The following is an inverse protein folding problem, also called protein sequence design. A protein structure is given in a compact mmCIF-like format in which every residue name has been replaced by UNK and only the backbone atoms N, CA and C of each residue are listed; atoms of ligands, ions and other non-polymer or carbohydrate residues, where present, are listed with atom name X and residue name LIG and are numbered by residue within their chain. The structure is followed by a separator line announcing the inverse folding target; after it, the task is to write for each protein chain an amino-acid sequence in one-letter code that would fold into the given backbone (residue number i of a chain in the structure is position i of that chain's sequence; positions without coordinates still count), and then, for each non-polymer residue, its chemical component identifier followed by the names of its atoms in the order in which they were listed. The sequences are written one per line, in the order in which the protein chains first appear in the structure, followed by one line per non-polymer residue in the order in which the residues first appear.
data_IF_856158035645
#
_entry.id   IF_856158035645
#
_cell.length_a   1.000
_cell.length_b   1.000
_cell.length_c   1.000
_cell.angle_alpha   90.00
_cell.angle_beta   90.00
_cell.angle_gamma   90.00
#
_symmetry.space_group_name_H-M   'P 1'
#
loop_
_entity.id
_entity.type
_entity.pdbx_description
1 polymer ?
#
# COMPACT_ATOMS: atom_id res chain seq x y z
N UNK A 1 63.94 -19.31 -57.83
CA UNK A 1 63.62 -19.02 -56.56
C UNK A 1 61.92 -19.13 -57.14
N UNK A 2 60.70 -19.98 -57.30
CA UNK A 2 59.19 -19.88 -57.68
C UNK A 2 58.49 -20.04 -56.30
N UNK A 3 58.00 -18.76 -55.97
CA UNK A 3 57.25 -18.48 -54.46
C UNK A 3 56.01 -19.20 -55.65
N UNK A 4 55.66 -20.77 -55.06
CA UNK A 4 54.16 -20.87 -54.99
C UNK A 4 53.64 -20.37 -53.65
N UNK A 5 52.57 -19.29 -53.61
CA UNK A 5 51.49 -19.14 -52.44
C UNK A 5 50.58 -20.22 -52.57
N UNK A 6 50.53 -21.00 -51.42
CA UNK A 6 49.33 -21.76 -51.04
C UNK A 6 48.06 -21.21 -50.89
N UNK A 7 46.99 -21.10 -51.50
CA UNK A 7 46.01 -20.57 -51.19
C UNK A 7 45.19 -21.66 -50.41
N UNK A 8 45.08 -21.32 -49.62
CA UNK A 8 44.55 -22.14 -48.15
C UNK A 8 43.02 -21.86 -48.12
N UNK A 9 42.01 -22.67 -48.83
CA UNK A 9 40.36 -22.37 -49.13
C UNK A 9 40.03 -23.63 -48.29
N UNK A 10 39.89 -23.40 -46.83
CA UNK A 10 38.33 -23.65 -46.19
C UNK A 10 37.88 -24.47 -46.97
N UNK A 11 37.95 -25.82 -46.60
CA UNK A 11 36.61 -26.29 -46.97
C UNK A 11 35.86 -26.03 -45.65
N UNK A 12 35.42 -24.85 -45.88
CA UNK A 12 33.79 -24.98 -44.72
C UNK A 12 32.61 -26.03 -45.79
N UNK A 13 32.73 -27.22 -44.84
CA UNK A 13 31.52 -28.35 -45.49
C UNK A 13 29.98 -27.13 -44.84
N UNK A 14 29.51 -26.77 -45.65
CA UNK A 14 28.30 -26.35 -45.32
C UNK A 14 27.64 -27.05 -45.36
N UNK A 15 27.07 -27.58 -44.34
CA UNK A 15 25.66 -28.49 -44.50
C UNK A 15 24.65 -27.65 -44.49
N UNK A 16 24.42 -27.23 -45.68
CA UNK A 16 22.80 -26.83 -46.38
C UNK A 16 22.06 -28.02 -46.05
N UNK A 17 21.08 -28.72 -45.02
CA UNK A 17 20.68 -29.10 -44.89
C UNK A 17 19.87 -28.94 -45.52
N UNK A 18 19.46 -29.17 -46.68
CA UNK A 18 18.64 -29.14 -47.25
C UNK A 18 17.08 -28.95 -46.88
N UNK A 19 16.99 -27.31 -46.95
CA UNK A 19 15.31 -26.78 -47.45
C UNK A 19 14.51 -28.05 -48.17
N UNK A 20 14.17 -28.55 -47.94
CA UNK A 20 13.27 -29.36 -48.67
C UNK A 20 11.91 -28.43 -48.55
N UNK A 21 11.69 -27.71 -49.49
CA UNK A 21 10.73 -26.78 -49.85
C UNK A 21 9.21 -27.97 -49.50
N UNK A 22 8.50 -27.13 -48.72
CA UNK A 22 6.93 -26.99 -49.02
C UNK A 22 6.13 -27.69 -48.38
N UNK A 23 5.05 -27.35 -48.13
CA UNK A 23 3.79 -28.21 -47.14
C UNK A 23 3.52 -29.60 -46.57
N UNK A 24 4.14 -28.93 -45.54
CA UNK A 24 2.96 -29.87 -44.10
C UNK A 24 2.64 -27.76 -43.42
N UNK A 25 1.20 -27.02 -44.09
CA UNK A 25 0.43 -27.81 -43.39
C UNK A 25 0.86 -28.48 -42.10
N UNK A 26 1.55 -27.90 -40.94
CA UNK A 26 1.33 -27.99 -39.20
C UNK A 26 -0.18 -27.53 -39.16
N UNK A 27 -0.99 -28.34 -39.23
CA UNK A 27 -2.65 -29.11 -38.90
C UNK A 27 -1.99 -28.58 -37.53
N UNK A 28 -2.18 -27.12 -37.05
CA UNK A 28 -1.73 -26.38 -35.22
C UNK A 28 -3.13 -27.59 -35.21
N UNK A 29 -2.71 -28.67 -34.14
CA UNK A 29 -3.60 -29.39 -33.81
C UNK A 29 -4.68 -28.78 -32.83
N UNK A 30 -6.16 -28.95 -33.08
CA UNK A 30 -7.02 -28.27 -32.29
C UNK A 30 -6.60 -28.24 -31.00
N UNK A 31 -6.06 -29.24 -30.75
CA UNK A 31 -5.69 -29.20 -28.73
C UNK A 31 -4.81 -28.43 -28.37
N UNK A 32 -3.46 -28.06 -29.04
CA UNK A 32 -2.66 -27.28 -29.35
C UNK A 32 -3.21 -25.57 -29.01
N UNK A 33 -4.13 -25.14 -29.87
CA UNK A 33 -4.62 -24.09 -30.18
C UNK A 33 -5.20 -23.85 -28.43
N UNK A 34 -6.25 -24.92 -28.66
CA UNK A 34 -7.30 -24.82 -27.16
C UNK A 34 -6.21 -24.22 -25.75
N UNK A 35 -5.06 -25.34 -25.63
CA UNK A 35 -3.79 -25.35 -24.71
C UNK A 35 -3.43 -24.21 -24.80
N UNK A 36 -2.89 -22.86 -26.04
CA UNK A 36 -2.25 -22.41 -25.70
C UNK A 36 -2.80 -20.93 -25.00
N UNK A 37 -4.15 -21.18 -25.86
CA UNK A 37 -5.39 -19.98 -25.62
C UNK A 37 -5.68 -20.57 -23.75
N UNK A 38 -5.88 -21.29 -23.52
CA UNK A 38 -6.08 -21.82 -21.99
C UNK A 38 -5.04 -20.92 -21.24
N UNK A 39 -4.08 -21.23 -21.39
CA UNK A 39 -2.70 -20.60 -20.92
C UNK A 39 -2.85 -19.08 -21.14
N UNK A 40 -2.76 -18.59 -21.98
CA UNK A 40 -2.85 -17.22 -22.09
C UNK A 40 -3.81 -16.45 -21.51
N UNK A 41 -5.18 -17.01 -21.48
CA UNK A 41 -6.18 -16.56 -20.27
C UNK A 41 -6.10 -16.69 -19.20
N UNK A 42 -5.69 -17.87 -18.37
CA UNK A 42 -4.87 -17.94 -16.78
C UNK A 42 -3.78 -16.83 -17.03
N UNK A 43 -3.01 -16.76 -17.52
CA UNK A 43 -2.20 -15.92 -17.33
C UNK A 43 -2.88 -14.37 -17.55
N UNK A 44 -4.01 -14.15 -18.23
CA UNK A 44 -4.26 -12.74 -18.06
C UNK A 44 -4.86 -12.48 -16.81
N UNK A 45 -5.85 -13.06 -16.61
CA UNK A 45 -6.37 -13.57 -15.20
C UNK A 45 -5.95 -13.36 -14.06
N UNK A 46 -4.58 -14.03 -13.92
CA UNK A 46 -3.80 -14.31 -12.87
C UNK A 46 -3.24 -12.54 -12.59
N UNK A 47 -3.08 -11.93 -14.05
CA UNK A 47 -2.09 -10.61 -13.50
C UNK A 47 -3.68 -9.93 -13.43
N UNK A 48 -4.58 -9.66 -13.61
CA UNK A 48 -6.19 -9.23 -13.10
C UNK A 48 -6.07 -9.30 -11.62
N UNK A 49 -5.84 -10.43 -11.41
CA UNK A 49 -5.75 -10.76 -9.84
C UNK A 49 -5.15 -9.99 -9.28
N UNK A 50 -3.81 -10.01 -9.21
CA UNK A 50 -2.63 -9.38 -8.55
C UNK A 50 -2.92 -8.06 -8.63
N UNK A 51 -3.25 -7.33 -9.86
CA UNK A 51 -3.51 -6.11 -10.16
C UNK A 51 -4.56 -5.66 -8.70
N UNK A 52 -5.60 -6.03 -8.90
CA UNK A 52 -6.81 -6.15 -7.67
C UNK A 52 -6.06 -6.03 -6.72
N UNK A 53 -5.12 -7.06 -6.26
CA UNK A 53 -4.61 -7.29 -5.03
C UNK A 53 -3.76 -5.83 -4.38
N UNK A 54 -3.48 -5.77 -5.76
CA UNK A 54 -2.22 -4.54 -5.11
C UNK A 54 -3.04 -3.30 -5.02
N UNK A 55 -3.90 -2.96 -5.82
CA UNK A 55 -4.78 -1.85 -5.35
C UNK A 55 -5.26 -1.92 -3.71
N UNK A 56 -5.88 -3.12 -3.92
CA UNK A 56 -6.87 -3.66 -2.25
C UNK A 56 -5.50 -3.37 -0.91
N UNK A 57 -4.53 -3.64 -0.86
CA UNK A 57 -2.99 -3.48 -0.22
C UNK A 57 -3.14 -2.31 0.17
N UNK A 58 -2.69 -1.60 -1.33
CA UNK A 58 -2.16 -0.27 -1.30
C UNK A 58 -3.32 0.92 -0.58
N UNK A 59 -4.61 0.54 -0.83
CA UNK A 59 -5.80 1.18 -0.12
C UNK A 59 -5.62 0.72 1.16
N UNK A 60 -5.63 -0.34 1.68
CA UNK A 60 -5.70 -0.57 3.32
C UNK A 60 -4.24 0.10 3.85
N UNK A 61 -3.52 -0.15 3.14
CA UNK A 61 -2.36 1.35 3.37
C UNK A 61 -2.54 1.87 3.53
N UNK A 62 -3.01 2.72 2.77
CA UNK A 62 -3.17 4.41 2.95
C UNK A 62 -3.94 4.47 4.37
N UNK A 63 -4.78 3.57 4.24
CA UNK A 63 -6.48 3.84 5.48
C UNK A 63 -5.46 3.64 6.71
N UNK A 64 -4.77 2.82 6.89
CA UNK A 64 -3.97 2.94 8.34
C UNK A 64 -3.29 3.63 8.79
N UNK A 65 -2.42 4.19 7.55
CA UNK A 65 -1.36 5.53 7.59
C UNK A 65 -2.56 6.42 7.86
N UNK A 66 -3.10 6.91 7.21
CA UNK A 66 -4.06 8.12 7.81
C UNK A 66 -5.06 7.67 8.83
N UNK A 67 -5.50 6.74 9.23
CA UNK A 67 -6.19 6.30 10.92
C UNK A 67 -5.32 6.84 11.69
N UNK A 68 -3.89 5.88 11.79
CA UNK A 68 -2.64 6.14 12.76
C UNK A 68 -2.09 7.98 12.97
N UNK A 69 -1.81 8.62 11.90
CA UNK A 69 -1.79 10.65 11.89
C UNK A 69 -3.07 11.07 13.07
N UNK A 70 -4.48 10.73 12.49
CA UNK A 70 -5.55 10.91 12.72
C UNK A 70 -5.22 10.41 14.16
N UNK A 71 -5.56 9.59 14.49
CA UNK A 71 -5.40 8.69 15.97
C UNK A 71 -4.34 9.86 16.97
N UNK A 72 -3.28 9.77 16.18
CA UNK A 72 -1.89 10.70 17.17
C UNK A 72 -2.12 12.09 17.11
N UNK A 73 -3.50 12.77 16.49
CA UNK A 73 -3.93 13.91 16.21
C UNK A 73 -4.91 14.13 17.75
N UNK A 74 -5.60 13.26 17.66
CA UNK A 74 -6.72 13.32 18.55
C UNK A 74 -6.50 12.71 20.12
N UNK A 75 -5.25 12.15 20.16
CA UNK A 75 -4.84 11.88 21.50
C UNK A 75 -3.80 13.24 21.99
N UNK A 76 -3.31 14.16 21.13
CA UNK A 76 -2.58 15.20 21.24
C UNK A 76 -3.49 16.36 22.15
N UNK A 77 -4.83 16.75 20.99
CA UNK A 77 -6.06 17.50 21.36
C UNK A 77 -6.31 17.03 23.03
N UNK A 78 -7.00 15.54 23.59
CA UNK A 78 -7.13 15.28 24.13
C UNK A 78 -6.44 15.61 25.52
N UNK A 79 -5.23 15.09 25.30
CA UNK A 79 -4.38 15.62 26.62
C UNK A 79 -4.57 16.49 26.90
N UNK A 80 -4.55 17.75 25.80
CA UNK A 80 -4.44 19.45 25.79
C UNK A 80 -5.96 19.73 26.61
N UNK A 81 -7.23 19.25 25.81
CA UNK A 81 -8.54 19.40 26.41
C UNK A 81 -8.16 19.05 28.18
N UNK A 82 -7.77 18.04 28.69
CA UNK A 82 -7.27 17.32 29.88
C UNK A 82 -6.70 18.09 30.70
N UNK A 83 -5.96 19.03 30.11
CA UNK A 83 -4.97 19.87 30.65
C UNK A 83 -5.80 20.97 31.10
N UNK A 84 -6.30 21.73 30.36
CA UNK A 84 -7.39 22.93 30.10
C UNK A 84 -8.47 22.80 31.21
N UNK A 85 -9.08 21.45 31.05
CA UNK A 85 -10.45 21.10 32.01
C UNK A 85 -9.16 21.06 33.24
N UNK A 86 -8.73 20.13 33.47
CA UNK A 86 -7.75 20.36 35.01
C UNK A 86 -7.33 21.44 35.80
N UNK A 87 -6.83 22.68 34.70
CA UNK A 87 -6.95 24.07 35.04
C UNK A 87 -7.75 24.84 35.13
N UNK A 88 -8.89 24.69 34.57
CA UNK A 88 -10.32 25.57 34.74
C UNK A 88 -10.56 25.08 36.25
N UNK A 89 -11.21 23.50 36.25
CA UNK A 89 -10.99 23.08 37.54
C UNK A 89 -10.78 23.43 38.82
N UNK A 90 -9.31 24.15 38.43
CA UNK A 90 -8.67 24.21 39.19
C UNK A 90 -9.60 24.83 40.52
N UNK A 91 -8.99 24.89 42.29
CA UNK A 91 -9.74 25.73 43.37
C UNK A 91 -9.17 26.72 42.71
N UNK A 92 -7.57 27.03 42.67
CA UNK A 92 -7.15 28.68 42.90
C UNK A 92 -7.62 29.34 41.84
N UNK A 93 -8.42 28.28 40.09
CA UNK A 93 -8.90 29.41 39.73
C UNK A 93 -10.75 29.47 39.78
N UNK A 94 -11.63 28.13 39.91
CA UNK A 94 -12.30 28.38 40.70
C UNK A 94 -12.86 29.94 41.52
N UNK A 95 -12.45 29.51 42.85
CA UNK A 95 -12.02 30.69 43.88
C UNK A 95 -11.95 32.37 43.04
N UNK A 96 -10.81 32.15 42.26
CA UNK A 96 -10.91 33.32 41.51
C UNK A 96 -11.97 33.88 40.86
N UNK A 97 -12.21 33.09 40.19
CA UNK A 97 -13.91 33.28 39.66
C UNK A 97 -14.68 33.71 40.29
N UNK A 98 -15.09 32.74 41.29
CA UNK A 98 -15.91 32.81 42.56
C UNK A 98 -15.88 34.63 42.97
N UNK A 99 -14.64 34.66 43.43
CA UNK A 99 -14.17 36.40 43.88
C UNK A 99 -14.65 37.37 42.57
N UNK A 100 -14.72 37.62 41.79
CA UNK A 100 -14.91 38.31 40.73
C UNK A 100 -16.91 38.46 40.25
N UNK A 101 -17.61 37.29 40.84
CA UNK A 101 -18.75 37.04 40.65
C UNK A 101 -19.15 37.52 42.33
N UNK A 102 -18.28 37.88 43.15
CA UNK A 102 -18.82 38.39 44.10
C UNK A 102 -19.32 37.18 45.04
N UNK A 103 -18.83 36.26 45.19
CA UNK A 103 -19.35 34.95 45.65
C UNK A 103 -18.10 34.48 46.53
N UNK A 104 -18.19 34.05 47.94
CA UNK A 104 -17.86 34.40 48.83
C UNK A 104 -17.52 32.48 48.97
N UNK A 105 -16.76 31.78 49.69
CA UNK A 105 -16.52 30.36 49.96
C UNK A 105 -17.67 30.26 51.18
N UNK A 106 -18.07 28.99 51.31
CA UNK A 106 -19.00 28.79 52.16
C UNK A 106 -18.27 28.77 53.61
N UNK A 107 -19.00 29.34 54.47
CA UNK A 107 -18.42 29.62 55.90
C UNK A 107 -18.99 28.06 56.84
N UNK A 108 -18.77 27.34 57.61
CA UNK A 108 -18.77 26.18 58.50
C UNK A 108 -20.43 26.91 58.69
N UNK A 109 -20.57 28.21 59.21
CA UNK A 109 -22.32 28.19 59.55
C UNK A 109 -23.01 29.03 58.25
N UNK A 110 -22.72 28.59 56.99
CA UNK A 110 -23.78 28.86 56.04
C UNK A 110 -24.09 27.35 55.52
N UNK A 111 -23.32 26.63 56.30
CA UNK A 111 -23.82 25.09 55.96
C UNK A 111 -25.66 25.22 56.06
N UNK A 112 -26.76 24.79 55.20
CA UNK A 112 -28.02 24.86 55.63
C UNK A 112 -27.70 23.15 55.78
N UNK A 113 -28.31 22.63 56.79
CA UNK A 113 -28.53 21.03 56.97
C UNK A 113 -29.82 20.85 56.42
N UNK A 114 -29.63 20.13 55.83
CA UNK A 114 -31.29 19.22 55.02
C UNK A 114 -31.63 18.30 56.15
N UNK A 115 -32.82 18.71 56.57
CA UNK A 115 -33.50 17.92 57.65
C UNK A 115 -34.40 16.26 56.43
#
# INVERSE_FOLDING_TARGET
MNNKTIIYRPTIEYNYKNKKDKSKDEAISFKDWIKEFITDSFIFFLGILIFVLSVAIAYNTYLLIKLKVEKVSLLKENQILKKEHQFLTSKKVVLEKAKTLGLSPPQKEDMFRLE
#
